data_IF_544951585420
#
_entry.id   IF_544951585420
#
_cell.length_a   1.000
_cell.length_b   1.000
_cell.length_c   1.000
_cell.angle_alpha   90.00
_cell.angle_beta   90.00
_cell.angle_gamma   90.00
#
_symmetry.space_group_name_H-M   'P 1'
#
loop_
_entity.id
_entity.type
_entity.pdbx_description
1 polymer ?
#
# COMPACT_ATOMS: atom_id res chain seq x y z
N UNK A 1 34.53 -6.76 0.76
CA UNK A 1 33.81 -6.37 -0.28
C UNK A 1 32.17 -6.39 -0.72
N UNK A 2 31.66 -5.27 -0.50
CA UNK A 2 30.32 -5.44 -0.47
C UNK A 2 29.49 -6.21 -1.78
N UNK A 3 28.65 -7.05 -1.64
CA UNK A 3 28.02 -7.77 -2.73
C UNK A 3 26.73 -6.56 -3.29
N UNK A 4 27.26 -6.69 -4.46
CA UNK A 4 25.66 -6.16 -5.52
C UNK A 4 24.81 -6.75 -4.90
N UNK A 5 23.32 -6.57 -4.74
CA UNK A 5 22.05 -7.09 -4.73
C UNK A 5 20.82 -6.66 -5.54
N UNK A 6 20.42 -7.08 -6.95
CA UNK A 6 19.67 -6.48 -7.19
C UNK A 6 18.39 -7.36 -7.02
N UNK A 7 17.88 -8.07 -6.22
CA UNK A 7 16.81 -8.54 -5.75
C UNK A 7 15.53 -8.18 -5.65
N UNK A 8 14.26 -8.11 -6.35
CA UNK A 8 13.52 -7.29 -6.66
C UNK A 8 12.64 -6.90 -4.97
N UNK A 9 12.84 -7.81 -3.93
CA UNK A 9 12.28 -7.74 -2.71
C UNK A 9 12.31 -8.88 -2.12
N UNK A 10 13.11 -8.81 -0.63
CA UNK A 10 13.26 -7.68 -0.12
C UNK A 10 14.86 -6.89 -1.06
N UNK A 11 14.61 -5.64 -1.02
CA UNK A 11 15.69 -5.19 -1.92
C UNK A 11 16.77 -4.89 -0.98
N UNK A 12 17.79 -3.97 -1.58
CA UNK A 12 19.22 -2.83 -0.85
C UNK A 12 18.99 -1.80 -0.24
N UNK A 13 19.00 -1.39 0.88
CA UNK A 13 19.14 -0.43 1.91
C UNK A 13 20.18 0.41 1.87
N UNK A 14 20.12 1.62 1.75
CA UNK A 14 21.52 2.60 2.12
C UNK A 14 22.32 1.92 3.03
N UNK A 15 23.11 2.29 3.31
CA UNK A 15 24.53 2.03 4.79
C UNK A 15 23.72 2.32 5.56
N UNK A 16 23.89 4.62 5.33
CA UNK A 16 23.80 4.97 6.43
C UNK A 16 22.11 4.74 6.85
N UNK A 17 21.09 4.27 6.62
CA UNK A 17 20.16 3.81 7.13
C UNK A 17 20.24 2.48 8.01
N UNK A 18 20.79 1.77 7.88
CA UNK A 18 21.11 0.78 8.26
C UNK A 18 22.02 0.38 9.72
N UNK A 19 22.68 1.72 9.42
CA UNK A 19 23.92 1.74 10.56
C UNK A 19 22.06 2.46 11.55
N UNK A 20 21.76 3.78 11.10
CA UNK A 20 20.85 4.20 12.55
C UNK A 20 19.72 3.35 12.88
N UNK A 21 19.70 2.51 11.80
CA UNK A 21 18.52 1.19 12.01
C UNK A 21 18.65 0.42 13.33
N UNK A 22 20.85 0.05 13.02
CA UNK A 22 21.39 -0.84 14.11
C UNK A 22 22.21 0.19 15.36
N UNK A 23 22.31 1.64 15.65
CA UNK A 23 22.02 2.22 16.89
C UNK A 23 20.93 2.04 17.16
N UNK A 24 19.76 2.71 16.54
CA UNK A 24 18.32 2.40 17.07
C UNK A 24 17.87 0.98 17.65
N UNK A 25 18.36 -0.06 17.28
CA UNK A 25 18.59 -0.74 18.09
C UNK A 25 19.47 -1.46 19.63
N UNK A 26 20.21 -0.75 19.34
CA UNK A 26 21.47 -0.72 20.29
C UNK A 26 20.62 0.27 21.65
N UNK A 27 20.49 1.37 21.64
CA UNK A 27 20.45 2.26 22.38
C UNK A 27 19.41 3.62 21.46
N UNK A 28 18.32 3.30 21.75
CA UNK A 28 17.02 4.36 21.16
C UNK A 28 17.29 6.37 21.54
N UNK A 29 17.88 6.56 20.79
CA UNK A 29 17.50 8.01 20.97
C UNK A 29 18.39 8.57 22.55
N UNK A 30 19.69 7.73 23.03
CA UNK A 30 19.85 7.44 24.12
C UNK A 30 18.98 7.45 25.55
N UNK A 31 18.38 6.46 25.46
CA UNK A 31 16.96 6.12 26.60
C UNK A 31 17.60 5.15 27.42
N UNK A 32 18.93 4.66 26.96
CA UNK A 32 19.43 3.50 27.45
C UNK A 32 18.47 2.03 27.72
N UNK A 33 17.69 2.19 25.96
CA UNK A 33 16.80 0.59 26.09
C UNK A 33 16.70 1.05 24.20
N UNK A 34 16.13 -0.48 23.84
CA UNK A 34 15.92 -0.60 22.07
C UNK A 34 14.75 -0.02 21.84
N UNK A 35 15.01 0.19 20.50
CA UNK A 35 13.54 0.67 19.83
C UNK A 35 12.85 -0.26 19.75
N UNK A 36 13.13 -1.49 19.87
CA UNK A 36 12.13 -2.44 19.26
C UNK A 36 11.84 -3.47 21.23
N UNK A 37 12.12 -2.50 22.11
CA UNK A 37 12.04 -2.56 23.67
C UNK A 37 11.04 -1.54 24.76
N UNK A 38 10.43 -0.59 23.45
CA UNK A 38 10.08 0.55 24.11
C UNK A 38 9.10 0.44 23.88
N UNK A 39 7.76 1.05 24.37
CA UNK A 39 5.78 0.70 23.98
C UNK A 39 5.85 1.83 22.35
N UNK A 40 5.10 0.92 22.11
CA UNK A 40 4.59 1.69 20.90
C UNK A 40 3.89 2.43 20.78
N UNK A 41 2.86 3.17 22.38
CA UNK A 41 2.08 3.85 22.84
C UNK A 41 3.06 5.06 23.48
N UNK A 42 4.47 4.79 23.65
CA UNK A 42 5.47 6.05 24.32
C UNK A 42 5.49 7.36 23.30
N UNK A 43 5.73 7.89 23.84
CA UNK A 43 5.44 9.38 23.22
C UNK A 43 6.96 9.43 22.07
N UNK A 44 7.78 8.79 22.26
CA UNK A 44 9.08 8.49 21.27
C UNK A 44 8.81 7.57 20.12
N UNK A 45 8.07 6.55 20.28
CA UNK A 45 7.46 5.73 19.39
C UNK A 45 6.36 6.61 18.74
N UNK A 46 5.26 7.09 19.46
CA UNK A 46 4.63 8.00 18.84
C UNK A 46 5.31 8.70 17.74
N UNK A 47 6.36 9.67 18.22
CA UNK A 47 6.73 10.67 17.34
C UNK A 47 7.30 9.95 16.23
N UNK A 48 7.94 8.73 16.13
CA UNK A 48 8.50 7.78 14.62
C UNK A 48 7.41 7.87 13.99
N UNK A 49 6.26 7.49 14.39
CA UNK A 49 5.07 6.85 13.36
C UNK A 49 4.76 8.55 13.02
N UNK A 50 4.43 9.64 13.84
CA UNK A 50 4.03 10.71 13.37
C UNK A 50 5.00 11.33 12.58
N UNK A 51 6.04 10.99 12.35
CA UNK A 51 7.36 11.58 11.19
C UNK A 51 7.08 10.85 10.08
N UNK A 52 6.89 9.56 10.28
CA UNK A 52 6.74 8.72 8.91
C UNK A 52 5.41 8.97 8.38
N UNK A 53 4.35 9.30 8.78
CA UNK A 53 2.89 9.85 8.05
C UNK A 53 3.28 10.86 7.63
N UNK A 54 4.28 11.87 7.98
CA UNK A 54 3.84 13.14 7.22
C UNK A 54 5.21 13.35 6.42
N UNK A 55 5.86 12.35 6.06
CA UNK A 55 7.02 12.35 5.02
C UNK A 55 6.29 11.70 4.31
N UNK A 56 5.69 10.65 4.41
CA UNK A 56 4.52 9.97 3.10
C UNK A 56 4.44 10.99 2.06
N UNK A 57 2.77 11.73 3.52
CA UNK A 57 1.95 12.96 2.39
C UNK A 57 3.22 13.92 1.69
N UNK A 58 4.19 13.95 2.72
CA UNK A 58 5.19 14.56 2.00
C UNK A 58 5.92 14.86 0.90
N UNK A 59 6.10 13.48 0.35
CA UNK A 59 6.65 13.07 -0.54
C UNK A 59 5.85 12.67 -1.73
N UNK A 60 4.47 12.54 -1.23
CA UNK A 60 3.35 12.38 -2.57
C UNK A 60 2.41 13.20 -2.69
N UNK A 61 2.75 14.79 -2.24
CA UNK A 61 2.27 16.05 -1.93
C UNK A 61 0.49 15.89 -1.84
N UNK A 62 0.42 15.41 -0.74
CA UNK A 62 -0.79 14.94 -0.53
C UNK A 62 -1.16 15.74 1.03
N UNK A 63 -0.43 16.69 1.48
CA UNK A 63 -0.64 17.30 2.65
C UNK A 63 -1.97 18.30 2.53
N UNK A 64 -2.75 18.50 3.79
CA UNK A 64 -4.27 18.48 3.55
C UNK A 64 -5.51 18.57 2.72
N UNK A 65 -4.47 17.63 1.78
CA UNK A 65 -6.08 16.74 0.64
C UNK A 65 -6.57 15.73 1.19
N UNK A 66 -6.94 15.94 2.54
CA UNK A 66 -7.79 14.92 3.22
C UNK A 66 -7.54 13.13 3.14
N UNK A 67 -6.30 13.03 3.04
CA UNK A 67 -5.42 11.93 3.06
C UNK A 67 -5.29 11.19 4.32
N UNK A 68 -5.59 10.09 4.05
CA UNK A 68 -4.77 9.19 5.52
C UNK A 68 -3.59 8.27 5.41
N UNK A 69 -2.83 8.42 6.17
CA UNK A 69 -1.39 7.49 5.90
C UNK A 69 -1.66 6.64 7.16
N UNK A 70 -1.49 5.02 6.82
CA UNK A 70 -1.57 3.54 7.62
C UNK A 70 -0.28 2.97 7.58
N UNK A 71 0.77 2.46 8.31
CA UNK A 71 1.57 1.47 8.13
C UNK A 71 1.05 -0.22 9.24
N UNK A 72 0.64 -0.91 8.06
CA UNK A 72 -0.04 -1.98 8.67
C UNK A 72 0.74 -3.46 8.38
N UNK A 73 0.10 -4.57 8.94
CA UNK A 73 0.57 -5.44 8.61
C UNK A 73 0.09 -6.33 7.73
N UNK A 74 0.94 -7.53 6.91
CA UNK A 74 0.27 -8.37 5.88
C UNK A 74 0.61 -8.40 4.88
N UNK A 75 1.24 -7.63 4.48
CA UNK A 75 1.54 -7.08 2.89
C UNK A 75 0.86 -6.95 2.29
N UNK A 76 1.02 -6.24 0.67
CA UNK A 76 0.11 -6.15 -0.35
C UNK A 76 -0.66 -7.24 -0.43
N UNK A 77 -0.50 -8.41 0.18
CA UNK A 77 -1.58 -9.78 -0.15
C UNK A 77 -2.72 -9.67 1.42
N UNK A 78 -2.23 -9.40 2.10
CA UNK A 78 -3.67 -8.62 2.69
C UNK A 78 -4.32 -7.42 2.21
N UNK A 79 -3.51 -6.66 1.71
CA UNK A 79 -4.63 -5.64 1.11
C UNK A 79 -5.44 -6.33 -0.33
N UNK A 80 -5.03 -7.32 -0.99
CA UNK A 80 -6.12 -7.59 -1.48
C UNK A 80 -7.76 -8.12 -1.56
N UNK A 81 -7.73 -8.15 0.30
CA UNK A 81 -8.86 -9.08 1.18
C UNK A 81 -9.01 -7.32 1.51
N UNK A 82 -8.68 -6.61 1.91
CA UNK A 82 -8.97 -4.93 2.78
C UNK A 82 -9.87 -4.39 1.72
N UNK A 83 -9.35 -3.88 0.72
CA UNK A 83 -9.76 -2.93 -0.67
C UNK A 83 -11.16 -3.24 -0.85
N UNK A 84 -11.35 -4.63 -0.92
CA UNK A 84 -12.94 -5.18 -1.44
C UNK A 84 -13.79 -5.10 0.10
N UNK A 85 -13.20 -5.18 0.96
CA UNK A 85 -13.86 -5.13 2.27
C UNK A 85 -14.71 -3.86 2.52
N UNK A 86 -13.60 -2.65 2.68
CA UNK A 86 -13.58 -1.46 2.89
C UNK A 86 -14.49 -1.11 1.79
N UNK A 87 -14.48 -0.93 0.71
CA UNK A 87 -14.96 -0.23 -1.09
C UNK A 87 -15.99 -0.82 -1.77
N UNK A 88 -16.21 -2.29 -1.71
CA UNK A 88 -17.05 -2.86 -2.07
C UNK A 88 -18.46 -3.26 -1.39
N UNK A 89 -19.49 -2.85 -1.78
CA UNK A 89 -20.80 -2.93 -1.36
C UNK A 89 -20.99 -4.16 -1.20
N UNK A 90 -22.00 -4.47 -0.32
CA UNK A 90 -22.51 -6.18 -0.62
C UNK A 90 -23.72 -6.00 -1.65
N UNK A 91 -23.11 -6.49 -2.52
CA UNK A 91 -23.68 -7.02 -3.95
C UNK A 91 -23.64 -6.44 -5.16
N UNK A 92 -22.59 -5.27 -4.71
CA UNK A 92 -22.01 -4.61 -5.27
C UNK A 92 -20.60 -4.96 -6.73
N UNK A 93 -19.96 -4.80 -7.32
CA UNK A 93 -18.72 -5.07 -8.24
C UNK A 93 -17.64 -3.93 -8.41
N UNK A 94 -16.30 -4.65 -8.67
CA UNK A 94 -15.46 -3.44 -9.05
C UNK A 94 -14.49 -4.20 -10.01
N UNK A 95 -13.91 -3.25 -11.02
CA UNK A 95 -13.35 -2.73 -12.15
C UNK A 95 -11.61 -2.96 -11.66
N UNK A 96 -10.78 -4.64 -12.93
CA UNK A 96 -9.55 -4.69 -12.61
C UNK A 96 -8.79 -4.35 -13.48
N UNK A 97 -7.84 -4.24 -13.86
CA UNK A 97 -6.99 -4.75 -15.22
C UNK A 97 -6.42 -5.83 -14.54
N UNK A 98 -5.90 -6.98 -15.04
CA UNK A 98 -5.14 -7.66 -15.27
C UNK A 98 -3.42 -7.96 -16.07
N UNK A 99 -2.78 -7.85 -15.37
CA UNK A 99 -1.62 -7.38 -16.18
C UNK A 99 -0.58 -8.15 -15.53
N UNK A 100 -0.86 -8.86 -14.64
CA UNK A 100 0.71 -9.77 -14.10
C UNK A 100 -0.20 -10.30 -12.93
N UNK A 101 0.79 -11.33 -12.21
CA UNK A 101 0.31 -12.45 -11.14
C UNK A 101 -0.34 -11.57 -10.01
N UNK A 102 0.33 -10.29 -9.23
CA UNK A 102 -0.71 -9.65 -8.17
C UNK A 102 -1.94 -9.33 -8.94
N UNK A 103 -1.90 -8.65 -9.94
CA UNK A 103 -3.26 -8.08 -9.70
C UNK A 103 -4.62 -9.63 -10.57
N UNK A 104 -3.92 -10.82 -10.72
CA UNK A 104 -4.39 -11.57 -10.73
C UNK A 104 -4.97 -12.41 -9.63
N UNK A 105 -4.59 -11.99 -8.29
CA UNK A 105 -4.31 -12.56 -7.17
C UNK A 105 -5.70 -11.42 -6.41
N UNK A 106 -5.29 -9.95 -6.74
CA UNK A 106 -6.05 -9.17 -6.09
C UNK A 106 -7.79 -9.50 -6.73
N UNK A 107 -7.82 -9.68 -8.25
CA UNK A 107 -8.99 -10.14 -8.53
C UNK A 107 -9.66 -11.44 -7.76
N UNK A 108 -8.98 -12.41 -7.40
CA UNK A 108 -9.11 -13.86 -6.82
C UNK A 108 -9.74 -13.47 -5.68
N UNK A 109 -9.34 -12.63 -4.70
CA UNK A 109 -9.97 -12.09 -3.33
C UNK A 109 -10.92 -11.40 -3.62
N UNK A 110 -10.83 -10.60 -4.59
CA UNK A 110 -12.70 -9.27 -4.61
C UNK A 110 -13.69 -10.32 -4.94
N UNK A 111 -13.48 -11.54 -6.06
CA UNK A 111 -14.43 -12.19 -6.54
C UNK A 111 -15.20 -13.03 -5.26
N UNK A 112 -14.48 -12.92 -3.79
CA UNK A 112 -15.19 -13.68 -2.56
C UNK A 112 -15.97 -13.14 -2.11
N UNK A 113 -16.29 -11.49 -2.64
CA UNK A 113 -17.02 -10.18 -2.01
C UNK A 113 -17.58 -9.86 -2.87
N UNK A 114 -17.83 -9.82 -3.88
CA UNK A 114 -18.68 -9.39 -5.00
C UNK A 114 -18.31 -9.57 -6.51
N UNK A 115 -19.00 -8.85 -7.19
CA UNK A 115 -18.74 -8.78 -8.38
C UNK A 115 -17.54 -8.55 -8.91
N UNK A 116 -16.70 -8.88 -9.51
CA UNK A 116 -15.80 -8.59 -10.75
C UNK A 116 -15.33 -8.73 -12.14
N UNK A 117 -15.39 -7.25 -12.71
CA UNK A 117 -15.22 -7.39 -14.14
C UNK A 117 -13.53 -6.83 -14.26
N UNK A 118 -13.29 -7.76 -15.32
CA UNK A 118 -12.05 -7.64 -15.55
C UNK A 118 -11.97 -6.69 -17.36
N UNK A 119 -11.51 -5.23 -17.08
CA UNK A 119 -11.39 -4.57 -18.07
C UNK A 119 -10.54 -4.79 -19.40
N UNK A 120 -9.75 -5.43 -18.86
CA UNK A 120 -8.31 -5.78 -19.55
C UNK A 120 -7.49 -6.53 -19.15
N UNK A 121 -7.12 -7.69 -19.78
CA UNK A 121 -6.09 -8.29 -19.47
C UNK A 121 -4.86 -8.90 -20.35
N UNK A 122 -3.82 -8.75 -20.52
CA UNK A 122 -2.24 -9.02 -21.02
C UNK A 122 -2.05 -10.49 -20.73
N UNK A 123 -2.89 -11.71 -20.37
CA UNK A 123 -2.56 -12.89 -20.38
C UNK A 123 -2.00 -13.77 -21.36
N UNK A 124 -3.04 -12.99 -22.68
CA UNK A 124 -2.49 -13.43 -23.82
C UNK A 124 -1.18 -13.45 -24.43
N UNK A 125 -0.72 -12.92 -23.99
CA UNK A 125 1.20 -12.38 -23.91
C UNK A 125 2.01 -12.81 -23.13
N UNK A 126 1.59 -13.19 -22.30
CA UNK A 126 2.33 -14.04 -20.57
C UNK A 126 2.84 -12.38 -20.05
N UNK A 127 1.87 -11.61 -20.13
CA UNK A 127 1.71 -9.70 -19.06
C UNK A 127 2.47 -9.56 -19.73
N UNK A 128 3.26 -9.82 -20.81
CA UNK A 128 4.85 -8.66 -21.67
C UNK A 128 4.02 -7.21 -22.11
N UNK A 129 2.76 -6.86 -22.17
CA UNK A 129 2.65 -5.51 -22.65
C UNK A 129 1.51 -4.89 -21.58
N UNK A 130 1.23 -4.03 -21.27
CA UNK A 130 0.30 -2.88 -20.66
C UNK A 130 -1.33 -2.47 -21.42
N UNK A 131 -2.22 -3.27 -21.35
CA UNK A 131 -3.46 -3.14 -22.56
C UNK A 131 -3.99 -0.98 -22.28
N UNK A 132 -4.13 -1.02 -23.25
CA UNK A 132 -4.01 0.91 -23.51
C UNK A 132 -5.90 0.87 -24.00
N UNK A 133 -6.37 0.01 -24.73
CA UNK A 133 -7.76 -0.30 -25.57
C UNK A 133 -8.79 -0.58 -24.63
N UNK A 134 -9.25 -0.17 -23.73
CA UNK A 134 -10.09 -0.55 -22.67
C UNK A 134 -10.84 0.81 -22.43
N UNK A 135 -12.26 0.27 -22.07
CA UNK A 135 -13.47 1.00 -21.66
C UNK A 135 -13.34 0.73 -19.92
N UNK A 136 -13.60 1.94 -19.08
CA UNK A 136 -13.77 1.42 -17.42
C UNK A 136 -15.44 1.80 -17.26
N UNK A 137 -16.01 0.94 -16.73
CA UNK A 137 -17.19 0.70 -16.73
C UNK A 137 -17.47 2.00 -15.14
N UNK A 138 -18.62 2.57 -15.50
CA UNK A 138 -19.44 3.52 -14.38
C UNK A 138 -19.71 3.01 -13.08
N UNK A 139 -20.36 1.27 -13.64
CA UNK A 139 -21.24 1.49 -12.43
C UNK A 139 -20.53 0.68 -10.98
N UNK A 140 -19.47 0.78 -10.98
CA UNK A 140 -18.35 0.17 -10.08
C UNK A 140 -18.18 0.82 -8.81
N UNK A 141 -17.87 -0.15 -7.66
CA UNK A 141 -17.37 0.64 -6.21
C UNK A 141 -16.10 1.15 -6.07
N UNK A 142 -15.29 0.67 -6.93
CA UNK A 142 -14.14 1.05 -7.61
C UNK A 142 -13.02 0.40 -8.64
N UNK A 143 -11.92 0.94 -9.53
CA UNK A 143 -11.24 1.02 -10.19
C UNK A 143 -9.83 0.47 -9.65
N UNK A 144 -9.09 -0.83 -10.12
CA UNK A 144 -8.15 -1.56 -9.62
C UNK A 144 -6.78 -1.65 -10.44
N UNK A 145 -5.88 -1.11 -10.30
CA UNK A 145 -4.63 -1.26 -11.17
C UNK A 145 -3.61 -1.72 -10.56
N UNK A 146 -2.15 -2.25 -11.21
CA UNK A 146 -1.41 -2.26 -10.45
C UNK A 146 -0.28 -1.58 -11.49
N UNK A 147 0.98 -0.83 -10.82
CA UNK A 147 1.55 0.39 -11.27
C UNK A 147 2.53 -0.48 -11.89
N UNK A 148 2.97 -1.24 -11.51
CA UNK A 148 4.48 -2.20 -12.10
C UNK A 148 4.09 -3.45 -11.05
N UNK A 149 4.41 -4.39 -12.32
CA UNK A 149 4.54 -5.87 -12.52
C UNK A 149 5.84 -6.20 -12.76
N UNK A 150 6.09 -6.97 -11.14
CA UNK A 150 7.49 -6.90 -10.40
C UNK A 150 8.33 -8.26 -11.17
N UNK A 151 7.35 -8.97 -11.40
CA UNK A 151 7.72 -10.58 -12.35
C UNK A 151 7.65 -10.20 -13.43
N UNK A 152 7.05 -9.68 -14.54
CA UNK A 152 6.89 -9.53 -15.75
C UNK A 152 7.65 -8.35 -16.42
N UNK A 153 7.88 -7.46 -15.57
CA UNK A 153 8.82 -6.22 -15.96
C UNK A 153 7.58 -5.10 -16.67
N UNK A 154 6.73 -4.97 -16.49
CA UNK A 154 5.70 -4.17 -17.29
C UNK A 154 5.39 -2.67 -16.49
N UNK A 155 5.69 -1.95 -16.82
CA UNK A 155 5.24 -0.46 -15.62
C UNK A 155 4.35 0.12 -16.53
N UNK A 156 2.88 0.53 -15.54
CA UNK A 156 1.81 1.14 -16.35
C UNK A 156 2.12 3.08 -16.22
N UNK A 157 2.53 3.51 -17.73
CA UNK A 157 2.62 4.95 -17.56
C UNK A 157 1.44 6.21 -17.80
N UNK A 158 0.22 5.45 -18.20
CA UNK A 158 -0.83 5.71 -17.83
C UNK A 158 -2.03 5.47 -17.43
N UNK A 159 -2.71 6.04 -16.12
CA UNK A 159 -3.76 5.26 -15.65
C UNK A 159 -4.76 5.28 -15.80
N UNK A 160 -5.97 4.16 -15.42
CA UNK A 160 -7.11 4.80 -15.78
C UNK A 160 -7.81 5.64 -15.62
N UNK A 161 -8.54 6.44 -16.45
CA UNK A 161 -9.38 7.88 -16.11
C UNK A 161 -10.65 7.37 -15.56
N UNK A 162 -11.49 7.19 -14.24
CA UNK A 162 -12.75 7.19 -13.89
C UNK A 162 -13.16 7.78 -12.67
N UNK A 163 -14.67 7.87 -12.78
CA UNK A 163 -15.07 8.36 -11.63
C UNK A 163 -15.27 8.11 -10.36
N UNK A 164 -15.13 6.47 -10.31
CA UNK A 164 -15.21 5.29 -8.90
C UNK A 164 -13.46 5.44 -8.48
N UNK A 165 -13.86 5.39 -7.61
CA UNK A 165 -12.15 5.75 -6.34
C UNK A 165 -11.19 4.65 -7.45
N UNK A 166 -10.76 5.10 -7.28
CA UNK A 166 -8.92 4.33 -8.04
C UNK A 166 -7.92 4.54 -7.00
N UNK A 167 -8.00 2.46 -7.26
CA UNK A 167 -7.10 2.14 -6.35
C UNK A 167 -6.08 1.24 -6.81
N UNK A 168 -4.57 1.47 -6.08
CA UNK A 168 -3.38 1.30 -7.10
C UNK A 168 -2.37 0.66 -6.14
N UNK A 169 -2.16 -0.75 -6.66
CA UNK A 169 -0.82 -1.37 -5.94
C UNK A 169 0.08 -0.83 -6.44
N UNK A 170 1.26 -0.11 -5.80
CA UNK A 170 2.27 0.09 -6.17
C UNK A 170 3.66 -0.28 -5.42
N UNK A 171 3.13 -1.41 -4.89
CA UNK A 171 4.70 -2.01 -3.84
C UNK A 171 5.77 -1.78 -4.47
N UNK A 172 6.20 -2.39 -6.06
CA UNK A 172 7.20 -2.38 -6.45
C UNK A 172 8.38 -0.88 -7.15
N UNK A 173 7.10 0.09 -7.18
CA UNK A 173 8.03 1.33 -7.60
C UNK A 173 7.15 2.63 -7.32
N UNK A 174 6.18 2.55 -6.02
CA UNK A 174 5.94 3.95 -5.02
C UNK A 174 7.33 4.46 -5.05
N UNK A 175 7.31 5.88 -5.52
CA UNK A 175 8.41 7.02 -4.67
C UNK A 175 9.55 6.80 -5.88
N UNK A 176 9.56 5.66 -6.86
CA UNK A 176 10.37 5.69 -7.91
C UNK A 176 10.73 7.19 -9.01
N UNK A 177 9.74 7.33 -9.17
CA UNK A 177 9.01 8.21 -9.83
C UNK A 177 8.21 9.29 -9.93
N UNK A 178 8.35 10.60 -10.28
CA UNK A 178 6.98 11.96 -9.62
C UNK A 178 5.91 11.11 -10.22
N UNK A 179 4.80 11.16 -9.63
CA UNK A 179 3.27 11.24 -10.16
C UNK A 179 2.40 12.33 -9.52
N UNK A 180 1.35 12.33 -9.90
CA UNK A 180 0.36 13.14 -9.09
C UNK A 180 -0.47 12.57 -8.29
N UNK A 181 -0.16 11.83 -6.91
CA UNK A 181 -0.71 10.96 -6.29
C UNK A 181 -2.13 11.20 -6.03
N UNK A 182 -2.63 12.90 -6.07
CA UNK A 182 -4.04 12.96 -6.17
C UNK A 182 -4.47 12.04 -6.60
N UNK A 183 -4.29 11.95 -7.93
CA UNK A 183 -5.06 10.48 -9.00
C UNK A 183 -5.71 9.29 -8.72
N UNK A 184 -4.95 9.21 -7.09
CA UNK A 184 -5.50 7.79 -6.91
C UNK A 184 -6.25 8.10 -5.35
N UNK A 185 -7.24 7.33 -4.96
CA UNK A 185 -8.28 7.40 -4.20
C UNK A 185 -7.58 6.53 -2.64
N UNK A 186 -7.31 5.13 -3.47
CA UNK A 186 -6.40 4.41 -2.16
C UNK A 186 -4.85 3.78 -3.20
N UNK A 187 -3.99 3.91 -2.67
CA UNK A 187 -2.63 3.12 -2.97
C UNK A 187 -2.25 2.61 -1.77
N UNK A 188 -1.67 1.12 -2.31
CA UNK A 188 -1.00 0.52 -1.00
C UNK A 188 0.41 0.01 -1.69
N UNK A 189 1.19 -0.18 -0.78
CA UNK A 189 2.58 -0.73 -1.62
C UNK A 189 3.30 -1.65 -0.01
N UNK A 190 3.72 -2.88 -0.06
CA UNK A 190 4.34 -3.79 0.56
C UNK A 190 5.75 -2.84 0.53
N UNK A 191 6.56 -2.58 1.79
CA UNK A 191 7.49 -1.87 1.90
C UNK A 191 8.87 -2.37 1.33
N UNK A 192 9.05 -3.72 1.58
CA UNK A 192 10.31 -4.56 1.36
C UNK A 192 10.57 -4.48 -0.31
N UNK A 193 10.02 -3.89 -1.29
CA UNK A 193 10.27 -3.57 -2.52
C UNK A 193 11.46 -2.45 -2.69
N UNK A 194 10.48 -0.81 -3.01
CA UNK A 194 10.84 0.10 -2.73
C UNK A 194 11.03 1.20 -1.81
N UNK A 195 10.68 0.82 -0.87
CA UNK A 195 10.34 2.00 0.54
C UNK A 195 11.50 1.84 1.85
N UNK A 196 11.26 0.06 2.04
CA UNK A 196 11.66 0.12 3.91
C UNK A 196 12.43 -1.52 3.87
N UNK A 197 12.51 -1.86 4.89
CA UNK A 197 12.39 -3.50 5.37
C UNK A 197 11.14 -4.40 5.00
N UNK A 198 11.00 -5.28 5.20
CA UNK A 198 9.86 -6.68 5.15
C UNK A 198 9.62 -5.97 6.23
N UNK A 199 7.44 -6.42 6.67
CA UNK A 199 7.17 -5.88 8.11
C UNK A 199 6.10 -5.23 8.07
N UNK A 200 6.34 -4.52 7.07
CA UNK A 200 5.25 -3.08 6.91
C UNK A 200 4.18 -2.89 5.68
N UNK A 201 3.10 -2.58 5.31
CA UNK A 201 2.43 -1.97 4.37
C UNK A 201 1.93 -0.95 4.47
N UNK A 202 2.77 0.30 3.67
CA UNK A 202 2.12 1.32 3.53
C UNK A 202 0.42 1.04 2.90
N UNK A 203 -0.42 2.43 3.19
CA UNK A 203 -1.69 2.17 2.75
C UNK A 203 -1.98 4.17 2.59
N UNK A 204 -2.31 4.43 1.71
CA UNK A 204 -2.59 5.93 1.27
C UNK A 204 -4.16 5.94 1.21
N UNK A 205 -4.92 6.73 1.98
CA UNK A 205 -6.43 6.34 1.54
C UNK A 205 -7.02 7.93 1.86
N UNK A 206 -7.58 7.94 0.92
CA UNK A 206 -8.62 9.13 0.92
C UNK A 206 -10.11 9.06 1.95
N UNK A 207 -10.13 10.14 2.61
CA UNK A 207 -10.82 9.58 3.78
C UNK A 207 -12.31 9.43 3.41
N UNK A 208 -12.66 10.29 2.29
CA UNK A 208 -13.88 10.68 1.86
C UNK A 208 -14.51 9.05 1.20
N UNK A 209 -13.48 8.19 0.88
CA UNK A 209 -14.26 7.21 0.00
C UNK A 209 -14.69 5.84 1.42
N UNK A 210 -14.33 5.89 2.27
CA UNK A 210 -14.31 4.94 3.53
C UNK A 210 -15.46 5.17 3.91
N UNK A 211 -16.22 3.95 4.68
CA UNK A 211 -17.58 4.06 5.43
C UNK A 211 -19.21 3.78 4.44
N UNK A 212 -18.32 3.59 3.23
CA UNK A 212 -19.68 3.20 2.13
C UNK A 212 -19.72 2.15 1.61
N UNK A 213 -19.16 1.31 1.66
CA UNK A 213 -19.44 -0.08 1.49
C UNK A 213 -20.55 -1.16 2.17
N UNK A 214 -21.20 -0.18 3.61
CA UNK A 214 -22.49 -0.89 4.37
C UNK A 214 -21.95 -2.51 4.57
N UNK A 215 -20.79 -2.63 4.40
CA UNK A 215 -20.39 -4.27 5.42
C UNK A 215 -20.15 -4.21 6.72
N UNK A 216 -20.44 -4.74 7.58
CA UNK A 216 -19.69 -5.10 8.91
C UNK A 216 -17.90 -5.36 8.80
N UNK A 217 -17.35 -5.09 8.53
CA UNK A 217 -16.30 -4.88 8.29
C UNK A 217 -15.25 -5.16 9.67
N UNK A 218 -14.31 -6.39 9.81
CA UNK A 218 -13.90 -6.81 10.79
C UNK A 218 -12.86 -5.95 11.70
N UNK A 219 -12.67 -5.52 12.34
CA UNK A 219 -12.05 -4.64 13.16
C UNK A 219 -10.32 -4.40 12.40
N UNK A 220 -9.68 -5.58 12.37
CA UNK A 220 -8.47 -5.73 11.80
C UNK A 220 -8.28 -4.81 10.31
N UNK A 221 -9.64 -5.56 9.77
CA UNK A 221 -9.67 -5.24 8.18
C UNK A 221 -10.21 -3.94 7.82
N UNK A 222 -10.49 -3.01 8.77
CA UNK A 222 -11.21 -2.01 8.80
C UNK A 222 -10.35 -0.76 8.63
N UNK A 223 -10.21 -0.14 7.73
CA UNK A 223 -9.09 0.93 7.89
C UNK A 223 -9.62 2.30 8.64
N UNK A 224 -10.84 2.71 8.73
CA UNK A 224 -11.28 3.52 9.71
C UNK A 224 -10.66 3.22 10.86
N UNK A 225 -11.01 1.72 11.44
CA UNK A 225 -10.36 1.52 13.04
C UNK A 225 -8.75 1.98 13.20
N UNK A 226 -8.24 1.30 12.09
CA UNK A 226 -6.65 1.68 12.06
C UNK A 226 -6.63 3.09 11.76
N UNK A 227 -7.41 4.40 10.92
CA UNK A 227 -7.33 5.34 11.05
C UNK A 227 -7.24 6.14 12.55
N UNK A 228 -8.58 5.94 13.11
CA UNK A 228 -8.81 6.08 14.78
C UNK A 228 -8.22 6.12 15.62
N UNK A 229 -7.17 5.17 15.16
CA UNK A 229 -5.60 4.50 16.17
C UNK A 229 -4.52 4.59 15.73
N UNK A 230 -4.02 5.72 14.93
CA UNK A 230 -2.68 6.15 14.01
C UNK A 230 -1.95 4.80 13.77
N UNK A 231 -3.07 3.92 12.96
CA UNK A 231 -2.21 2.45 12.56
C UNK A 231 -1.82 1.76 13.71
N UNK A 232 -1.99 2.01 14.92
CA UNK A 232 -1.31 1.69 16.65
C UNK A 232 -2.68 0.67 17.07
N UNK A 233 -3.66 0.35 16.15
CA UNK A 233 -4.79 -0.34 16.82
C UNK A 233 -4.30 -1.92 17.42
N UNK A 234 -3.61 -2.29 17.24
CA UNK A 234 -2.37 -3.86 17.56
C UNK A 234 -1.34 -2.94 17.56
N UNK A 235 0.05 -3.69 18.16
CA UNK A 235 1.45 -3.60 17.98
C UNK A 235 2.15 -3.46 16.64
N UNK A 236 2.31 -2.40 15.99
CA UNK A 236 2.83 -1.95 15.11
C UNK A 236 4.34 -2.92 14.50
N UNK A 237 4.41 -2.90 13.56
CA UNK A 237 5.66 -3.39 12.84
C UNK A 237 7.25 -1.98 13.16
N UNK A 238 7.06 -1.78 14.62
CA UNK A 238 7.86 -0.90 15.07
C UNK A 238 9.17 -0.40 14.23
N UNK A 239 10.14 -1.80 14.50
CA UNK A 239 11.42 -1.70 13.54
C UNK A 239 11.64 -1.69 11.62
N UNK A 240 10.35 -1.53 11.44
CA UNK A 240 10.31 -1.56 10.06
C UNK A 240 9.49 -0.45 9.73
N UNK A 241 8.83 0.39 10.28
CA UNK A 241 8.18 1.74 10.46
C UNK A 241 9.35 2.99 10.91
N UNK A 242 10.09 2.14 11.16
CA UNK A 242 11.56 3.53 11.88
C UNK A 242 12.46 3.11 10.94
N UNK A 243 12.93 2.35 9.93
CA UNK A 243 13.62 2.43 8.82
C UNK A 243 13.42 2.91 7.69
#
# INVERSE_FOLDING_TARGET
MKKHNFSAGPCILPQSVLKQASEAVVNFNGLDLSLIEISHRSADFVAVMDKARSLVLELMGLEGKGYSVLFLQGGASLEFLMVPYNLMTTGGKAAYLDTGTWSSKAIKEAKKLGGVEVMASSKDANYSYIPKDYSVPTDVDYVHCTSNNTIFGTQMKEFPKTEAPLVCDMSSDIFSRQLDFSNFDLIYAGAQKNMGPAGTTLVVVKDEILGRSGRDVPSMLDYQVHISKDSMFNTPSVFAVYV
#
